data_IF_436178119416
#
_entry.id   IF_436178119416
#
_cell.length_a   1.000
_cell.length_b   1.000
_cell.length_c   1.000
_cell.angle_alpha   90.00
_cell.angle_beta   90.00
_cell.angle_gamma   90.00
#
_symmetry.space_group_name_H-M   'P 1'
#
loop_
_entity.id
_entity.type
_entity.pdbx_description
1 polymer ?
#
# COMPACT_ATOMS: atom_id res chain seq x y z
N UNK A 1 -24.93 20.31 11.71
CA UNK A 1 -24.02 21.26 11.54
C UNK A 1 -24.09 22.63 10.54
N UNK A 2 -23.66 23.78 11.30
CA UNK A 2 -24.10 24.94 10.45
C UNK A 2 -22.53 25.30 9.95
N UNK A 3 -22.47 25.09 8.77
CA UNK A 3 -21.39 25.41 7.91
C UNK A 3 -21.46 27.29 8.03
N UNK A 4 -21.25 28.04 8.32
CA UNK A 4 -20.99 29.71 8.65
C UNK A 4 -20.29 29.96 6.51
N UNK A 5 -21.23 29.49 6.36
CA UNK A 5 -21.39 30.15 4.42
C UNK A 5 -20.31 31.43 4.41
N UNK A 6 -19.74 31.98 5.24
CA UNK A 6 -19.03 33.33 5.16
C UNK A 6 -17.54 33.14 5.84
N UNK A 7 -17.02 32.14 5.98
CA UNK A 7 -16.20 31.78 6.49
C UNK A 7 -15.13 30.34 5.67
N UNK A 8 -14.24 31.49 5.65
CA UNK A 8 -12.95 30.21 5.02
C UNK A 8 -12.06 29.59 5.99
N UNK A 9 -10.90 28.40 6.09
CA UNK A 9 -10.46 27.61 6.87
C UNK A 9 -9.23 27.04 5.68
N UNK A 10 -8.41 28.06 6.18
CA UNK A 10 -6.62 27.52 5.47
C UNK A 10 -6.22 26.28 6.45
N UNK A 11 -6.22 24.74 5.90
CA UNK A 11 -5.64 23.65 6.32
C UNK A 11 -3.85 23.97 6.45
N UNK A 12 -3.08 24.57 5.55
CA UNK A 12 -1.71 24.56 6.00
C UNK A 12 -1.46 25.32 7.73
N UNK A 13 -2.34 26.86 7.83
CA UNK A 13 -2.07 27.50 8.77
C UNK A 13 -3.15 27.13 9.84
N UNK A 14 -4.32 26.33 10.04
CA UNK A 14 -5.44 26.31 10.61
C UNK A 14 -5.91 27.38 11.35
N UNK A 15 -6.34 28.34 10.46
CA UNK A 15 -6.73 29.60 10.65
C UNK A 15 -8.09 29.91 10.26
N UNK A 16 -8.79 30.55 10.98
CA UNK A 16 -10.79 30.95 10.26
C UNK A 16 -10.55 32.16 9.93
N UNK A 17 -10.71 32.78 8.62
CA UNK A 17 -11.26 34.19 7.69
C UNK A 17 -12.20 34.30 7.25
N UNK A 18 -12.46 35.65 7.09
CA UNK A 18 -13.64 35.59 5.88
C UNK A 18 -13.31 35.22 4.55
N UNK A 19 -14.46 34.27 4.25
CA UNK A 19 -14.43 34.01 2.73
C UNK A 19 -14.50 35.10 1.75
N UNK A 20 -13.66 35.98 2.27
CA UNK A 20 -13.75 36.92 0.78
C UNK A 20 -12.27 36.74 0.08
N UNK A 21 -12.34 37.01 -1.32
CA UNK A 21 -11.52 36.55 -2.49
C UNK A 21 -10.29 38.07 -2.15
N UNK A 22 -10.19 39.28 -1.37
CA UNK A 22 -9.19 39.65 -1.27
C UNK A 22 -8.47 39.29 0.17
N UNK A 23 -9.19 38.93 0.75
CA UNK A 23 -8.60 37.96 2.45
C UNK A 23 -7.99 36.64 2.16
N UNK A 24 -8.42 35.89 1.21
CA UNK A 24 -7.98 34.88 1.18
C UNK A 24 -6.57 35.11 -0.06
N UNK A 25 -6.29 35.59 -1.30
CA UNK A 25 -4.99 36.03 -1.51
C UNK A 25 -3.86 36.45 -0.41
N UNK A 26 -4.34 37.60 0.29
CA UNK A 26 -3.52 38.27 0.97
C UNK A 26 -3.38 37.37 2.20
N UNK A 27 -3.83 36.38 2.43
CA UNK A 27 -3.30 34.86 3.61
C UNK A 27 -2.37 34.22 2.98
N UNK A 28 -2.50 34.16 1.46
CA UNK A 28 -1.55 33.20 0.39
C UNK A 28 -0.23 33.84 0.00
N UNK A 29 -0.58 35.31 0.27
CA UNK A 29 1.13 35.65 0.10
C UNK A 29 1.33 36.45 1.50
N UNK A 30 1.10 36.08 2.49
CA UNK A 30 0.93 36.16 3.91
C UNK A 30 2.91 35.26 3.99
N UNK A 31 3.55 35.89 4.90
CA UNK A 31 5.08 35.37 5.17
C UNK A 31 5.14 33.95 6.30
N UNK A 32 4.04 34.61 6.85
CA UNK A 32 3.14 33.33 7.68
C UNK A 32 2.72 31.99 7.02
N UNK A 33 2.04 32.24 6.29
CA UNK A 33 1.50 30.97 5.32
C UNK A 33 2.42 30.49 4.40
N UNK A 34 3.66 31.49 3.91
CA UNK A 34 4.67 30.38 3.10
C UNK A 34 5.75 29.65 3.88
N UNK A 35 6.12 30.24 5.30
CA UNK A 35 7.13 29.52 5.96
C UNK A 35 5.97 28.48 6.63
N UNK A 36 4.66 28.27 6.94
CA UNK A 36 4.14 26.93 7.66
C UNK A 36 3.77 25.85 6.40
N UNK A 37 3.76 26.48 4.90
CA UNK A 37 3.81 26.11 3.76
C UNK A 37 4.83 25.24 3.55
N UNK A 38 6.46 25.78 3.76
CA UNK A 38 7.49 25.27 3.69
C UNK A 38 8.18 24.19 4.69
N UNK A 39 7.66 24.05 6.18
CA UNK A 39 7.46 23.46 6.80
C UNK A 39 6.82 22.26 7.00
N UNK A 40 5.65 21.75 5.67
CA UNK A 40 4.84 20.88 6.19
C UNK A 40 6.46 19.55 4.80
N UNK A 41 5.31 18.43 5.67
CA UNK A 41 6.42 17.35 4.63
C UNK A 41 6.35 17.40 3.43
N UNK A 42 6.94 17.52 1.91
CA UNK A 42 7.53 17.49 0.94
C UNK A 42 7.49 16.29 0.68
N UNK A 43 6.48 15.29 1.07
CA UNK A 43 6.46 13.63 0.41
C UNK A 43 6.25 13.99 -1.02
N UNK A 44 7.24 13.67 -1.91
CA UNK A 44 7.68 13.63 -3.33
C UNK A 44 6.49 11.97 -3.48
N UNK A 45 5.56 12.10 -4.34
CA UNK A 45 5.39 10.81 -5.08
C UNK A 45 6.15 9.53 -4.89
N UNK A 46 7.46 10.00 -4.95
CA UNK A 46 8.60 8.93 -4.95
C UNK A 46 8.89 8.27 -3.75
N UNK A 47 8.46 9.05 -2.67
CA UNK A 47 8.62 8.63 -1.60
C UNK A 47 7.86 7.90 -0.97
N UNK A 48 6.41 8.28 -1.23
CA UNK A 48 5.18 7.54 -1.18
C UNK A 48 5.77 5.60 -1.44
N UNK A 49 5.95 5.65 -2.60
CA UNK A 49 5.93 4.11 -3.29
C UNK A 49 7.44 3.60 -2.70
N UNK A 50 8.45 4.12 -2.22
CA UNK A 50 9.51 4.08 -1.38
C UNK A 50 10.00 3.67 0.15
N UNK A 51 8.64 3.39 0.45
CA UNK A 51 8.40 3.45 1.89
C UNK A 51 9.16 2.16 2.76
N UNK A 52 10.16 2.01 3.22
CA UNK A 52 10.73 0.95 3.71
C UNK A 52 9.29 -0.23 4.26
N UNK A 53 9.55 -0.87 3.85
CA UNK A 53 8.12 -2.35 4.50
C UNK A 53 9.03 -2.38 5.77
N UNK A 54 8.15 -2.44 6.69
CA UNK A 54 8.23 -3.10 8.23
C UNK A 54 8.40 -4.59 8.34
N UNK A 55 9.43 -4.51 9.59
CA UNK A 55 9.79 -6.21 9.78
C UNK A 55 8.77 -6.93 9.63
N UNK A 56 7.51 -6.44 10.44
CA UNK A 56 6.40 -7.10 10.55
C UNK A 56 5.59 -7.51 9.01
N UNK A 57 5.67 -6.23 8.07
CA UNK A 57 4.55 -6.90 7.08
C UNK A 57 5.26 -7.81 5.87
N UNK A 58 6.30 -7.50 5.88
CA UNK A 58 7.34 -8.61 5.44
C UNK A 58 7.07 -10.19 6.06
N UNK A 59 7.39 -10.16 7.22
CA UNK A 59 6.88 -12.03 7.55
C UNK A 59 5.58 -11.97 7.64
N UNK A 60 4.77 -11.17 7.56
CA UNK A 60 2.70 -11.14 7.49
C UNK A 60 3.14 -11.90 5.53
N UNK A 61 3.50 -11.05 4.13
CA UNK A 61 3.77 -11.46 3.26
C UNK A 61 4.49 -12.68 3.12
N UNK A 62 5.53 -13.57 3.73
CA UNK A 62 5.81 -14.23 3.41
C UNK A 62 5.24 -15.73 4.14
N UNK A 63 3.89 -15.33 5.40
CA UNK A 63 3.24 -16.25 5.69
C UNK A 63 1.84 -16.71 4.83
N UNK A 64 1.50 -15.60 4.19
CA UNK A 64 0.69 -15.26 2.86
C UNK A 64 0.94 -16.24 1.89
N UNK A 65 2.45 -16.05 1.50
CA UNK A 65 2.88 -16.98 0.30
C UNK A 65 2.91 -18.51 0.31
N UNK A 66 3.26 -18.47 1.76
CA UNK A 66 3.57 -20.04 2.24
C UNK A 66 2.11 -20.53 2.31
N UNK A 67 0.84 -19.93 2.96
CA UNK A 67 -0.23 -20.27 3.03
C UNK A 67 -0.74 -20.25 0.95
N UNK A 68 -0.83 -19.48 0.36
CA UNK A 68 -1.21 -19.58 -0.94
C UNK A 68 -0.53 -20.69 -1.57
N UNK A 69 1.00 -20.98 -1.51
CA UNK A 69 1.48 -22.22 -1.60
C UNK A 69 0.99 -23.68 -1.64
N UNK A 70 0.68 -23.99 -0.01
CA UNK A 70 -0.01 -24.78 0.19
C UNK A 70 -1.16 -25.27 -0.46
N UNK A 71 -2.44 -24.04 -1.09
CA UNK A 71 -3.80 -24.24 -0.88
C UNK A 71 -3.57 -24.57 -3.09
N UNK A 72 -2.44 -23.83 -3.43
CA UNK A 72 -1.87 -24.27 -4.43
C UNK A 72 -1.56 -25.90 -4.88
N UNK A 73 -0.61 -26.31 -4.29
CA UNK A 73 -0.13 -27.57 -4.19
C UNK A 73 -1.58 -28.40 -4.08
N UNK A 74 -2.28 -28.10 -3.04
CA UNK A 74 -3.27 -29.13 -2.86
C UNK A 74 -5.01 -29.18 -3.55
N UNK A 75 -4.51 -27.99 -4.76
CA UNK A 75 -5.61 -27.84 -5.59
C UNK A 75 -7.03 -26.97 -4.41
N UNK A 76 -6.98 -26.34 -3.36
CA UNK A 76 -7.35 -26.37 -2.26
C UNK A 76 -8.13 -24.86 -3.12
N UNK A 77 -9.30 -24.68 -2.97
CA UNK A 77 -10.19 -23.47 -3.05
C UNK A 77 -9.71 -22.16 -2.61
N UNK A 78 -9.33 -21.16 -3.08
CA UNK A 78 -8.79 -19.61 -2.44
C UNK A 78 -10.08 -19.58 -2.10
N UNK A 79 -11.27 -19.64 -2.49
CA UNK A 79 -12.81 -19.64 -1.41
C UNK A 79 -12.26 -19.36 -0.25
N UNK A 80 -11.70 -20.76 0.00
CA UNK A 80 -11.55 -21.27 1.80
C UNK A 80 -10.17 -20.08 2.46
N UNK A 81 -9.56 -19.47 1.61
CA UNK A 81 -8.46 -18.68 2.00
C UNK A 81 -9.28 -17.47 3.20
N UNK A 82 -10.34 -17.38 2.81
CA UNK A 82 -11.24 -16.02 3.70
C UNK A 82 -11.28 -16.64 5.24
N UNK A 83 -11.81 -17.82 4.97
CA UNK A 83 -12.07 -18.43 6.34
C UNK A 83 -10.95 -18.97 7.16
N UNK A 84 -10.18 -19.16 6.50
CA UNK A 84 -8.71 -20.07 7.06
C UNK A 84 -8.24 -18.58 7.74
N UNK A 85 -8.19 -17.51 6.78
CA UNK A 85 -7.10 -16.12 7.75
C UNK A 85 -7.97 -16.06 8.74
N UNK A 86 -9.48 -15.93 8.92
CA UNK A 86 -10.23 -15.34 10.10
C UNK A 86 -9.78 -16.53 11.22
N UNK A 87 -9.60 -17.98 10.83
CA UNK A 87 -9.77 -19.03 11.86
C UNK A 87 -7.79 -18.59 12.21
N UNK A 88 -7.58 -18.12 12.00
CA UNK A 88 -5.55 -17.64 12.37
C UNK A 88 -5.69 -16.96 13.51
N UNK A 89 -6.77 -15.72 12.60
CA UNK A 89 -6.24 -14.66 13.71
C UNK A 89 -7.23 -15.03 15.17
N UNK A 90 -8.07 -16.17 14.77
CA UNK A 90 -9.03 -16.44 16.14
C UNK A 90 -8.25 -17.42 16.78
N UNK A 91 -7.28 -18.13 16.49
CA UNK A 91 -6.54 -19.30 16.91
C UNK A 91 -5.36 -18.90 17.39
N UNK A 92 -4.54 -17.45 16.80
CA UNK A 92 -3.60 -16.71 17.28
C UNK A 92 -3.69 -15.64 17.70
N UNK A 93 -4.66 -15.08 18.88
CA UNK A 93 -5.04 -13.45 19.06
C UNK A 93 -3.38 -12.69 19.39
N UNK A 94 -2.85 -13.33 20.03
CA UNK A 94 -1.35 -12.79 20.65
C UNK A 94 -0.18 -12.59 19.57
N UNK A 95 -0.68 -13.41 18.48
CA UNK A 95 0.75 -13.39 17.16
C UNK A 95 0.17 -11.96 16.07
N UNK A 96 1.09 -11.19 16.31
CA UNK A 96 0.89 -9.84 15.62
C UNK A 96 0.61 -10.35 14.16
N UNK A 97 1.89 -10.90 13.59
CA UNK A 97 1.38 -11.15 12.02
C UNK A 97 0.60 -12.19 11.53
N UNK A 98 0.08 -12.98 12.71
CA UNK A 98 -1.26 -13.42 12.27
C UNK A 98 -2.08 -12.15 12.02
N UNK A 99 -2.42 -11.04 13.01
CA UNK A 99 -3.55 -10.37 12.70
C UNK A 99 -3.55 -8.90 11.90
N UNK A 100 -1.91 -8.89 11.37
CA UNK A 100 -1.67 -8.09 10.08
C UNK A 100 -1.81 -9.29 8.49
N UNK A 101 -1.73 -10.40 8.58
CA UNK A 101 -2.27 -10.75 7.33
C UNK A 101 -3.84 -10.40 7.04
N UNK A 102 -3.79 -10.73 5.86
CA UNK A 102 -4.85 -10.68 5.17
C UNK A 102 -5.27 -10.87 3.48
N UNK A 103 -5.41 -12.13 3.85
CA UNK A 103 -5.04 -13.31 2.69
C UNK A 103 -6.88 -13.71 2.11
N UNK A 104 -6.97 -12.69 1.51
CA UNK A 104 -8.75 -13.30 0.73
C UNK A 104 -8.13 -14.04 -0.68
N UNK A 105 -8.97 -14.61 -1.11
CA UNK A 105 -9.18 -14.92 -2.43
C UNK A 105 -8.44 -14.37 -3.76
N UNK A 106 -9.12 -12.96 -3.79
CA UNK A 106 -8.16 -12.14 -4.49
C UNK A 106 -6.60 -12.16 -4.67
N UNK A 107 -6.48 -11.82 -3.15
CA UNK A 107 -4.76 -11.83 -3.30
C UNK A 107 -4.34 -13.23 -3.44
N UNK A 108 -4.54 -14.40 -3.01
CA UNK A 108 -4.09 -15.65 -3.14
C UNK A 108 -4.10 -15.79 -4.84
N UNK A 109 -4.93 -15.54 -5.25
CA UNK A 109 -4.88 -15.52 -7.08
C UNK A 109 -3.74 -14.42 -7.46
N UNK A 110 -3.93 -13.89 -7.56
CA UNK A 110 -2.56 -12.75 -7.62
C UNK A 110 -1.48 -12.89 -7.57
N UNK A 111 -1.22 -13.85 -5.95
CA UNK A 111 -0.17 -13.86 -5.35
C UNK A 111 0.37 -15.33 -6.27
N UNK A 112 -0.71 -16.35 -6.65
CA UNK A 112 -0.07 -17.69 -7.47
C UNK A 112 0.00 -17.37 -9.09
N UNK A 113 -0.52 -16.44 -9.29
CA UNK A 113 -0.14 -15.65 -10.61
C UNK A 113 1.12 -15.42 -10.98
N UNK A 114 1.46 -14.31 -10.02
CA UNK A 114 2.42 -13.36 -9.46
C UNK A 114 3.63 -14.51 -9.45
N UNK A 115 3.86 -15.54 -8.86
CA UNK A 115 4.90 -16.87 -8.80
C UNK A 115 4.89 -17.23 -10.17
N UNK A 116 3.65 -17.89 -10.68
CA UNK A 116 3.91 -18.94 -12.05
C UNK A 116 4.13 -17.62 -13.21
N UNK A 117 4.15 -16.38 -13.19
CA UNK A 117 4.42 -15.50 -14.35
C UNK A 117 6.12 -15.35 -13.93
N UNK A 118 6.48 -15.18 -13.10
CA UNK A 118 7.90 -15.38 -12.63
C UNK A 118 8.73 -16.32 -13.57
N UNK A 119 8.20 -17.65 -12.82
CA UNK A 119 9.08 -18.97 -13.59
C UNK A 119 8.61 -18.82 -15.16
N UNK A 120 7.91 -17.80 -15.59
CA UNK A 120 8.09 -17.93 -17.66
C UNK A 120 8.29 -16.99 -17.73
N UNK A 121 9.03 -16.26 -17.32
CA UNK A 121 10.05 -15.22 -17.97
C UNK A 121 11.48 -15.86 -17.67
N UNK A 122 11.74 -17.05 -16.99
CA UNK A 122 13.33 -17.81 -16.62
C UNK A 122 13.08 -19.18 -17.73
N UNK A 123 12.99 -18.68 -18.71
CA UNK A 123 13.49 -19.56 -20.22
C UNK A 123 14.76 -18.98 -20.52
N UNK A 124 15.75 -20.27 -20.44
CA UNK A 124 17.44 -19.44 -20.73
C UNK A 124 16.73 -19.22 -22.43
N UNK A 125 17.32 -18.36 -23.08
CA UNK A 125 17.88 -17.91 -24.21
C UNK A 125 18.93 -18.55 -24.57
N UNK A 126 18.47 -20.09 -25.33
CA UNK A 126 19.49 -20.54 -25.80
C UNK A 126 20.28 -20.06 -27.03
N UNK A 127 21.76 -19.51 -26.50
CA UNK A 127 22.85 -19.36 -27.25
C UNK A 127 23.10 -20.40 -28.07
N UNK A 128 22.69 -20.24 -29.17
CA UNK A 128 23.30 -21.37 -30.70
C UNK A 128 24.84 -21.00 -31.16
N UNK A 129 25.85 -20.78 -30.63
CA UNK A 129 26.60 -21.01 -31.07
C UNK A 129 27.34 -21.86 -32.12
N UNK A 130 27.76 -21.21 -33.32
CA UNK A 130 28.66 -21.72 -34.28
C UNK A 130 28.04 -22.39 -35.99
N UNK A 131 28.77 -21.60 -36.43
CA UNK A 131 28.88 -21.35 -37.98
C UNK A 131 29.88 -22.18 -38.20
N UNK A 132 29.99 -22.81 -39.19
CA UNK A 132 31.21 -24.07 -39.66
C UNK A 132 30.79 -25.65 -39.54
N UNK A 133 30.47 -26.20 -40.37
CA UNK A 133 31.06 -26.09 -42.41
C UNK A 133 29.85 -26.28 -43.10
#
# INVERSE_FOLDING_TARGET
>A
MRDDTTKARCRACNVEFTAEINMIINHAKSLKHALKVKSLPNTTITAMFNKPESSLQTQSKVAEIKITGFFTEHNISFNSADHITNLIKSCFPDFRIAQNMSLGRFKATQISKRVIQIFSDDEPEKANEGATS
#
